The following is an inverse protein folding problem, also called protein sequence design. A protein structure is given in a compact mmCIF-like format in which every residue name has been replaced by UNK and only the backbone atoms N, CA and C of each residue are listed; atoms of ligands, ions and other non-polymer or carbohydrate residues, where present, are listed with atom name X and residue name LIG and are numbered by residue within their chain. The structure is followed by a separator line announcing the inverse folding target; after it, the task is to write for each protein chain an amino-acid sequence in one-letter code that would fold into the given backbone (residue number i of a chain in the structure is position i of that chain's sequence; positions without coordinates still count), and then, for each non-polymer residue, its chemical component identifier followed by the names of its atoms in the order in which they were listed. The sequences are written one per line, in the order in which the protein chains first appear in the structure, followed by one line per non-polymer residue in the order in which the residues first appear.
data_IF_107845929069
#
_entry.id   IF_107845929069
#
_cell.length_a   1.000
_cell.length_b   1.000
_cell.length_c   1.000
_cell.angle_alpha   90.00
_cell.angle_beta   90.00
_cell.angle_gamma   90.00
#
_symmetry.space_group_name_H-M   'P 1'
#
loop_
_entity.id
_entity.type
_entity.pdbx_description
1 polymer ?
#
# COMPACT_ATOMS: atom_id res chain seq x y z
N UNK A 1 -7.96 9.88 -1.55
CA UNK A 1 -6.41 9.90 -2.34
C UNK A 1 -6.65 9.25 -3.82
N UNK A 2 -5.73 9.45 -4.53
CA UNK A 2 -5.57 9.44 -6.20
C UNK A 2 -4.23 8.61 -6.49
N UNK A 3 -3.92 7.46 -6.62
CA UNK A 3 -3.11 6.16 -6.96
C UNK A 3 -2.99 6.48 -8.97
N UNK A 4 -1.92 7.13 -9.18
CA UNK A 4 -1.53 6.82 -10.44
C UNK A 4 -0.19 6.14 -11.09
N UNK A 5 -0.49 5.04 -11.58
CA UNK A 5 0.49 4.16 -12.55
C UNK A 5 1.25 4.89 -13.90
N UNK A 6 2.28 5.68 -13.68
CA UNK A 6 2.75 5.91 -15.00
C UNK A 6 3.52 4.84 -16.56
N UNK A 7 3.61 3.55 -15.86
CA UNK A 7 4.03 2.84 -17.04
C UNK A 7 2.80 2.84 -18.17
N UNK A 8 3.02 3.33 -19.41
CA UNK A 8 2.15 3.82 -20.41
C UNK A 8 1.75 2.21 -21.33
N UNK A 9 2.56 0.73 -20.78
CA UNK A 9 1.65 -0.68 -21.08
C UNK A 9 0.90 -0.69 -20.08
N UNK A 10 0.53 -0.11 -18.59
CA UNK A 10 -0.38 -0.32 -17.15
C UNK A 10 -1.77 -0.05 -18.13
N UNK A 11 -2.61 -1.67 -17.49
CA UNK A 11 -4.02 -1.68 -17.37
C UNK A 11 -4.83 -1.06 -16.73
N UNK A 12 -4.27 -0.99 -15.63
CA UNK A 12 -4.74 -0.39 -14.21
C UNK A 12 -3.64 0.71 -14.05
N UNK A 13 -4.10 2.17 -14.40
CA UNK A 13 -3.39 3.02 -14.61
C UNK A 13 -3.73 4.53 -13.50
N UNK A 14 -5.03 4.09 -12.79
CA UNK A 14 -5.77 5.27 -11.52
C UNK A 14 -6.54 4.30 -10.74
N UNK A 15 -6.23 4.52 -9.65
CA UNK A 15 -6.96 4.16 -8.63
C UNK A 15 -7.72 5.35 -7.69
N UNK A 16 -8.87 5.50 -7.34
CA UNK A 16 -9.28 6.68 -6.53
C UNK A 16 -9.28 5.90 -4.91
N UNK A 17 -8.71 6.21 -3.96
CA UNK A 17 -9.64 5.39 -2.57
C UNK A 17 -10.58 6.74 -1.89
N UNK A 18 -11.11 6.30 -1.68
CA UNK A 18 -12.80 7.43 -1.10
C UNK A 18 -12.78 6.80 0.59
N UNK A 19 -12.27 8.18 1.74
CA UNK A 19 -13.17 7.03 2.76
C UNK A 19 -14.04 8.31 3.51
N UNK A 20 -14.54 8.52 3.95
CA UNK A 20 -14.85 9.26 4.97
C UNK A 20 -14.52 10.04 6.15
N UNK A 21 -14.95 11.49 6.46
CA UNK A 21 -13.70 11.82 7.18
C UNK A 21 -13.71 10.99 8.37
N UNK A 22 -11.98 11.13 9.08
CA UNK A 22 -12.14 10.93 10.04
C UNK A 22 -10.26 10.53 10.27
N UNK A 23 -9.83 10.17 11.36
CA UNK A 23 -8.71 10.32 11.61
C UNK A 23 -7.66 8.60 10.73
N UNK A 24 -7.47 9.23 9.54
CA UNK A 24 -6.90 8.36 8.72
C UNK A 24 -5.65 9.57 7.79
N UNK A 25 -4.71 8.90 7.28
CA UNK A 25 -3.61 9.33 6.44
C UNK A 25 -2.64 8.26 5.37
N UNK A 26 -2.37 8.96 4.34
CA UNK A 26 -2.01 8.29 3.46
C UNK A 26 -1.01 8.78 2.58
N UNK A 27 0.59 8.07 2.38
CA UNK A 27 1.03 8.16 1.24
C UNK A 27 1.61 7.57 0.46
N UNK A 28 2.43 8.12 -1.01
CA UNK A 28 3.24 7.08 -1.67
C UNK A 28 4.51 6.59 -1.40
N UNK A 29 5.19 5.90 -1.34
CA UNK A 29 6.11 5.73 -0.67
C UNK A 29 7.42 4.97 -2.03
N UNK A 30 6.78 4.78 -3.04
CA UNK A 30 7.12 4.55 -4.00
C UNK A 30 7.71 6.00 -5.40
N UNK A 31 6.95 7.04 -4.78
CA UNK A 31 7.46 8.33 -5.08
C UNK A 31 8.04 8.84 -4.14
N UNK A 32 7.79 8.72 -2.77
CA UNK A 32 8.47 9.57 -1.19
C UNK A 32 9.69 9.28 -1.49
N UNK A 33 9.97 8.05 -2.04
CA UNK A 33 11.77 7.88 -2.08
C UNK A 33 12.76 8.37 -2.64
N UNK A 34 12.29 9.13 -3.76
CA UNK A 34 13.24 10.05 -4.24
C UNK A 34 13.94 9.14 -5.42
N UNK A 35 14.80 10.27 -5.68
CA UNK A 35 16.10 10.41 -6.94
C UNK A 35 16.63 8.38 -6.83
N UNK A 36 16.67 8.28 -5.59
CA UNK A 36 17.51 7.04 -5.39
C UNK A 36 17.31 5.82 -4.71
N UNK A 37 15.86 6.13 -4.97
CA UNK A 37 14.89 5.15 -5.12
C UNK A 37 15.22 4.25 -3.62
N UNK A 38 15.09 4.95 -2.66
CA UNK A 38 15.42 4.48 -1.03
C UNK A 38 14.52 5.08 0.04
N UNK A 39 14.23 3.83 0.42
CA UNK A 39 12.59 4.27 1.64
C UNK A 39 13.66 5.14 2.97
N UNK A 40 14.62 4.31 3.36
CA UNK A 40 15.89 5.46 4.73
C UNK A 40 16.98 5.20 4.29
N UNK A 41 17.94 6.46 4.34
CA UNK A 41 19.24 5.88 4.57
C UNK A 41 19.66 4.95 5.77
N UNK A 42 19.10 5.10 6.68
CA UNK A 42 19.39 4.76 7.68
C UNK A 42 19.20 2.93 7.85
N UNK A 43 18.14 2.82 6.78
CA UNK A 43 18.09 1.04 6.71
C UNK A 43 19.28 0.59 5.75
N UNK A 44 20.38 -0.24 6.51
CA UNK A 44 21.74 -0.53 5.82
C UNK A 44 20.88 -2.14 4.88
N UNK A 45 22.00 -1.48 3.35
CA UNK A 45 21.39 -2.55 2.50
C UNK A 45 22.29 -3.96 2.16
N UNK A 46 21.58 -5.09 2.84
CA UNK A 46 22.17 -6.31 2.58
C UNK A 46 22.24 -7.01 1.41
N UNK A 47 23.15 -7.51 0.98
CA UNK A 47 22.68 -8.40 -0.87
C UNK A 47 21.85 -9.00 -0.61
N UNK A 48 21.21 -9.58 0.18
CA UNK A 48 19.82 -10.78 0.39
C UNK A 48 18.33 -10.17 0.14
N UNK A 49 18.29 -8.63 0.20
CA UNK A 49 16.68 -8.63 0.41
C UNK A 49 17.23 -7.06 -0.16
N UNK A 50 16.38 -6.67 -1.36
CA UNK A 50 16.05 -5.90 -1.96
C UNK A 50 15.02 -4.55 -1.19
N UNK A 51 15.30 -4.01 0.58
CA UNK A 51 14.35 -3.85 0.76
C UNK A 51 14.07 -1.61 -0.04
N UNK A 52 14.78 -1.40 -1.51
CA UNK A 52 13.85 -0.07 -1.45
C UNK A 52 12.61 -0.44 -2.64
N UNK A 53 12.08 -1.47 -2.69
CA UNK A 53 10.77 -1.66 -2.98
C UNK A 53 9.99 -1.42 -2.31
N UNK A 54 9.14 -0.30 -2.84
CA UNK A 54 8.22 0.29 -2.34
C UNK A 54 6.80 -0.06 -2.79
N UNK A 55 5.29 0.04 -2.02
CA UNK A 55 3.92 -0.13 -2.45
C UNK A 55 3.86 1.43 -3.29
N UNK A 56 3.01 1.48 -3.82
CA UNK A 56 2.27 2.52 -4.53
C UNK A 56 1.54 3.47 -3.77
N UNK A 57 1.20 2.40 -2.32
CA UNK A 57 0.41 3.72 -1.44
C UNK A 57 0.06 2.93 -0.15
N UNK A 58 0.78 3.73 0.73
CA UNK A 58 0.33 3.27 2.46
C UNK A 58 -0.75 4.22 2.80
N UNK A 59 -1.71 3.60 3.70
CA UNK A 59 -2.80 4.42 4.18
C UNK A 59 -2.67 3.22 5.60
N UNK A 60 -2.86 4.86 6.32
CA UNK A 60 -2.98 4.60 8.06
C UNK A 60 -4.12 5.07 8.56
N UNK A 61 -5.01 3.83 9.03
CA UNK A 61 -5.88 4.43 9.78
C UNK A 61 -5.72 4.57 11.22
N UNK A 62 -6.47 5.65 12.20
CA UNK A 62 -6.09 5.58 13.58
C UNK A 62 -7.79 5.06 14.16
N UNK A 63 -8.03 4.52 14.99
CA UNK A 63 -9.10 4.48 16.04
C UNK A 63 -8.86 4.53 17.51
N UNK A 64 -8.81 5.35 18.03
CA UNK A 64 -8.69 5.93 19.28
C UNK A 64 -7.34 5.44 19.44
N UNK A 65 -6.36 5.78 19.13
CA UNK A 65 -4.86 5.19 19.29
C UNK A 65 -4.27 3.93 18.70
N UNK A 66 -5.35 3.12 18.44
CA UNK A 66 -5.35 2.04 17.52
C UNK A 66 -5.41 2.07 15.96
N UNK A 67 -3.99 1.45 15.75
CA UNK A 67 -3.50 1.57 14.04
C UNK A 67 -3.69 0.91 13.17
N UNK A 68 -4.40 0.79 12.33
CA UNK A 68 -4.49 -0.43 11.42
C UNK A 68 -3.82 0.42 10.05
N UNK A 69 -2.89 -0.10 9.59
CA UNK A 69 -2.48 0.06 8.49
C UNK A 69 -2.18 -0.99 6.94
N UNK A 70 -2.97 -0.33 5.68
CA UNK A 70 -2.98 -1.29 4.91
C UNK A 70 -1.83 -0.52 3.49
N UNK A 71 -1.48 -1.72 2.87
CA UNK A 71 -0.43 -1.29 2.02
C UNK A 71 -0.40 -1.83 0.84
N UNK A 72 -1.12 -0.73 -0.02
CA UNK A 72 -1.95 -0.77 -1.69
C UNK A 72 -0.87 -1.10 -2.85
N UNK A 73 -0.25 -2.12 -3.62
CA UNK A 73 0.36 -1.94 -4.55
C UNK A 73 -0.48 -2.11 -5.87
N UNK A 74 -0.12 -2.03 -6.87
CA UNK A 74 -1.00 -1.90 -8.18
C UNK A 74 -0.36 -2.88 -9.02
N UNK A 75 -1.57 -3.89 -9.70
CA UNK A 75 -0.82 -4.60 -10.68
C UNK A 75 -1.37 -4.67 -12.06
N UNK A 76 -0.77 -5.10 -13.25
CA UNK A 76 -2.04 -5.02 -14.29
C UNK A 76 -1.49 -7.03 -14.77
N UNK A 77 -2.25 -7.04 -15.69
CA UNK A 77 -3.00 -8.43 -15.84
C UNK A 77 -2.45 -9.48 -15.13
N UNK A 78 -1.41 -9.72 -14.99
CA UNK A 78 -0.50 -10.69 -13.50
C UNK A 78 -0.54 -10.45 -12.27
N UNK A 79 -0.84 -10.55 -11.70
CA UNK A 79 -0.63 -10.13 -10.05
C UNK A 79 0.38 -10.92 -9.67
N UNK A 80 1.45 -10.55 -9.26
CA UNK A 80 2.90 -11.68 -9.14
C UNK A 80 4.04 -10.23 -8.49
N UNK A 81 4.85 -10.76 -7.56
CA UNK A 81 5.76 -10.26 -7.91
C UNK A 81 5.65 -8.18 -6.94
N UNK A 82 4.95 -8.68 -5.83
CA UNK A 82 4.25 -7.76 -5.22
C UNK A 82 5.15 -7.97 -3.67
N UNK A 83 5.57 -8.94 -3.16
CA UNK A 83 5.69 -9.35 -1.74
C UNK A 83 7.29 -8.89 -1.19
N UNK A 84 8.24 -8.41 -2.58
CA UNK A 84 8.93 -7.55 -2.08
C UNK A 84 8.43 -6.60 -1.67
N UNK A 85 7.89 -5.49 -2.44
CA UNK A 85 6.87 -4.22 -1.78
C UNK A 85 6.40 -4.52 -0.90
N UNK A 86 5.85 -5.15 -0.46
CA UNK A 86 4.37 -4.98 1.32
C UNK A 86 5.94 -5.45 2.26
N UNK A 87 7.22 -6.17 2.19
CA UNK A 87 7.95 -7.24 3.53
C UNK A 87 8.69 -5.28 3.69
N UNK A 88 9.35 -4.57 2.30
CA UNK A 88 10.20 -3.60 2.63
C UNK A 88 9.30 -2.32 3.61
N UNK A 89 7.70 -1.66 2.46
CA UNK A 89 6.82 -0.66 2.76
C UNK A 89 6.52 -0.84 4.58
N UNK A 90 5.98 -2.69 4.97
CA UNK A 90 6.25 -2.98 6.37
C UNK A 90 7.14 -2.14 7.34
N UNK A 91 8.53 -2.89 6.77
CA UNK A 91 9.65 -2.17 7.75
C UNK A 91 9.81 -0.76 8.09
N UNK A 92 9.75 -0.35 6.78
CA UNK A 92 9.94 1.02 6.53
C UNK A 92 8.41 1.55 7.74
N UNK A 93 7.39 1.06 7.91
CA UNK A 93 5.88 1.72 8.49
C UNK A 93 6.71 1.36 10.29
N UNK A 94 7.33 0.26 10.71
CA UNK A 94 6.98 -0.22 11.77
C UNK A 94 8.69 0.81 12.38
N UNK A 95 9.72 0.85 11.36
CA UNK A 95 10.76 1.72 11.93
C UNK A 95 9.96 2.95 12.54
N UNK A 96 9.34 3.78 11.15
CA UNK A 96 8.76 5.41 11.08
C UNK A 96 7.78 5.44 12.90
N UNK A 97 7.10 4.35 13.09
CA UNK A 97 6.26 4.10 14.16
C UNK A 97 7.54 3.89 15.48
N UNK A 98 8.53 3.17 15.65
CA UNK A 98 9.88 3.22 16.26
C UNK A 98 10.15 4.49 16.65
N UNK A 99 10.62 5.35 15.64
CA UNK A 99 11.60 6.72 16.05
C UNK A 99 10.53 7.45 16.32
N UNK A 100 8.87 7.41 16.25
CA UNK A 100 7.54 8.34 16.98
C UNK A 100 7.98 8.14 18.44
N UNK A 101 7.85 6.88 19.27
CA UNK A 101 7.94 6.28 20.00
C UNK A 101 8.94 6.29 20.75
N UNK A 102 10.36 6.63 20.28
CA UNK A 102 11.53 6.82 21.02
C UNK A 102 11.95 8.60 20.72
N UNK A 103 11.98 9.38 20.08
CA UNK A 103 11.93 10.40 20.04
C UNK A 103 10.81 11.56 21.28
N UNK A 104 9.52 11.13 20.78
CA UNK A 104 8.51 11.63 21.45
C UNK A 104 7.51 10.80 22.22
N UNK A 105 7.97 10.04 23.28
CA UNK A 105 7.48 9.22 23.90
C UNK A 105 5.94 8.31 23.67
N UNK A 106 5.68 8.56 22.25
CA UNK A 106 4.13 8.30 21.53
C UNK A 106 4.08 6.92 21.26
N UNK A 107 3.61 6.12 22.18
CA UNK A 107 3.02 4.58 21.37
C UNK A 107 1.71 4.55 20.86
N UNK A 108 2.09 4.28 19.50
CA UNK A 108 1.29 4.18 18.66
C UNK A 108 1.14 2.57 18.39
N UNK A 109 -0.11 2.10 19.07
CA UNK A 109 -0.18 0.42 18.76
C UNK A 109 -1.10 -0.06 17.03
N UNK A 110 0.31 -0.37 16.34
CA UNK A 110 -0.04 -1.23 15.10
C UNK A 110 -0.89 -2.77 15.67
N UNK A 111 -2.52 -2.19 15.30
CA UNK A 111 -3.43 -3.49 15.77
C UNK A 111 -3.41 -4.72 14.53
N UNK A 112 -3.70 -3.66 13.54
CA UNK A 112 -3.62 -4.56 12.06
C UNK A 112 -3.12 -4.43 11.23
N UNK A 113 -2.56 -5.41 10.31
CA UNK A 113 -1.87 -5.03 8.89
C UNK A 113 -2.53 -5.81 7.61
N UNK A 114 -2.89 -4.69 6.64
CA UNK A 114 -3.43 -5.28 5.51
C UNK A 114 -2.18 -5.38 4.40
N UNK A 115 -2.71 -6.53 3.53
CA UNK A 115 -2.11 -6.64 2.26
C UNK A 115 -2.89 -6.12 1.29
N UNK A 116 -3.07 -5.03 0.32
CA UNK A 116 -4.09 -5.18 -1.05
C UNK A 116 -3.26 -4.89 -2.29
N UNK A 117 -3.66 -6.00 -2.95
CA UNK A 117 -3.26 -5.79 -4.28
C UNK A 117 -4.46 -5.50 -5.39
N UNK A 118 -4.28 -4.18 -5.92
CA UNK A 118 -5.60 -3.98 -6.95
C UNK A 118 -4.77 -3.78 -8.28
N UNK A 119 -5.73 -4.94 -8.87
CA UNK A 119 -5.50 -5.46 -10.28
C UNK A 119 -6.66 -5.37 -11.50
N UNK A 120 -5.66 -4.58 -12.45
CA UNK A 120 -6.64 -4.44 -13.53
C UNK A 120 -6.55 -5.61 -14.95
N UNK A 121 -7.01 -5.19 -16.02
CA UNK A 121 -6.46 -5.82 -17.49
C UNK A 121 -6.98 -7.31 -17.59
N UNK A 122 -7.62 -7.85 -16.82
CA UNK A 122 -8.58 -9.02 -16.64
C UNK A 122 -9.95 -8.62 -17.16
N UNK A 123 -10.96 -9.61 -17.85
CA UNK A 123 -12.21 -8.67 -18.11
C UNK A 123 -12.82 -9.25 -17.14
N UNK A 124 -14.07 -8.64 -16.71
CA UNK A 124 -14.71 -8.89 -15.45
C UNK A 124 -15.63 -10.03 -15.48
N UNK A 125 -15.30 -11.04 -14.78
CA UNK A 125 -15.58 -12.73 -14.41
C UNK A 125 -16.80 -12.00 -13.88
N UNK A 126 -18.04 -11.50 -14.05
CA UNK A 126 -19.34 -11.29 -13.85
C UNK A 126 -20.05 -12.18 -14.95
N UNK A 127 -20.44 -13.31 -14.90
CA UNK A 127 -21.65 -13.61 -15.67
C UNK A 127 -22.87 -12.45 -14.60
N UNK A 128 -23.69 -11.57 -15.31
CA UNK A 128 -25.16 -11.04 -14.74
C UNK A 128 -26.14 -12.62 -15.27
N UNK A 129 -26.04 -13.31 -14.08
CA UNK A 129 -27.32 -14.27 -14.48
C UNK A 129 -28.57 -13.45 -14.28
N UNK A 130 -29.29 -13.07 -14.86
CA UNK A 130 -30.77 -12.35 -14.91
C UNK A 130 -31.06 -13.75 -14.93
N UNK A 131 -31.18 -13.78 -13.42
CA UNK A 131 -32.52 -14.91 -13.39
C UNK A 131 -34.12 -14.77 -14.18
N UNK A 132 -34.27 -15.04 -14.89
CA UNK A 132 -35.75 -14.76 -15.65
C UNK A 132 -36.68 -15.10 -14.41
N UNK A 133 -37.57 -13.68 -14.54
CA UNK A 133 -38.65 -14.18 -14.00
C UNK A 133 -39.61 -15.35 -13.79
N UNK A 134 -39.44 -15.95 -12.69
CA UNK A 134 -40.57 -17.54 -12.32
C UNK A 134 -41.87 -16.87 -12.59
N UNK A 135 -42.69 -16.98 -13.58
CA UNK A 135 -44.01 -17.10 -13.55
C UNK A 135 -45.19 -17.78 -13.09
#
# INVERSE_FOLDING_TARGET
MLIKEADPAAKLTKVTLTAPTGDWFSFDPDKGRGKAAQMSPLLATGKGQNHHRACDCVVLIDRGGRLTALYVDLKSGNPVGYSGQFKSTRQFVRYALGLLEEFHGTKIVLVDERFVVLYGGKPASVKVVVASPIF
#
